data_IF_446758840079
#
_entry.id   IF_446758840079
#
_cell.length_a   1.000
_cell.length_b   1.000
_cell.length_c   1.000
_cell.angle_alpha   90.00
_cell.angle_beta   90.00
_cell.angle_gamma   90.00
#
_symmetry.space_group_name_H-M   'P 1'
#
loop_
_entity.id
_entity.type
_entity.pdbx_description
1 polymer ?
#
# COMPACT_ATOMS: atom_id res chain seq x y z
N UNK A 1 -0.26 -11.64 27.65
CA UNK A 1 -0.71 -12.49 25.82
C UNK A 1 -0.50 -11.21 24.99
N UNK A 2 0.20 -10.94 24.14
CA UNK A 2 1.15 -10.27 22.89
C UNK A 2 -0.07 -9.97 22.14
N UNK A 3 -0.92 -9.13 21.71
CA UNK A 3 -2.10 -8.48 20.76
C UNK A 3 -1.76 -9.20 19.36
N UNK A 4 -2.59 -9.87 19.07
CA UNK A 4 -1.93 -10.88 17.43
C UNK A 4 -1.75 -9.90 16.52
N UNK A 5 -0.55 -10.47 15.46
CA UNK A 5 -0.29 -9.41 14.63
C UNK A 5 -1.40 -9.66 13.21
N UNK A 6 -2.57 -8.54 13.08
CA UNK A 6 -3.44 -9.03 12.08
C UNK A 6 -3.02 -8.89 10.55
N UNK A 7 -1.96 -8.17 10.51
CA UNK A 7 -1.09 -8.62 9.36
C UNK A 7 0.15 -7.73 9.34
N UNK A 8 1.22 -7.83 8.48
CA UNK A 8 2.28 -7.87 8.18
C UNK A 8 2.99 -7.12 7.05
N UNK A 9 3.89 -5.93 7.04
CA UNK A 9 4.47 -5.15 5.82
C UNK A 9 5.93 -6.11 5.31
N UNK A 10 6.53 -5.82 4.24
CA UNK A 10 7.86 -5.89 4.27
C UNK A 10 8.29 -5.32 3.01
N UNK A 11 9.34 -4.70 3.02
CA UNK A 11 10.01 -3.90 1.98
C UNK A 11 11.14 -4.63 1.17
N UNK A 12 10.70 -5.34 -0.22
CA UNK A 12 11.25 -6.65 -0.63
C UNK A 12 12.68 -6.04 -0.94
N UNK A 13 13.61 -7.15 0.01
CA UNK A 13 14.82 -6.91 0.07
C UNK A 13 15.62 -5.93 0.87
N UNK A 14 14.61 -5.23 1.50
CA UNK A 14 15.21 -3.96 2.50
C UNK A 14 14.90 -4.02 4.02
N UNK A 15 13.51 -4.63 4.18
CA UNK A 15 13.45 -4.95 5.70
C UNK A 15 13.06 -6.55 6.07
N UNK A 16 13.14 -6.70 7.45
CA UNK A 16 12.18 -7.70 8.05
C UNK A 16 10.66 -7.26 8.04
N UNK A 17 10.22 -8.35 8.16
CA UNK A 17 8.59 -8.28 8.67
C UNK A 17 8.31 -7.10 9.62
N UNK A 18 7.33 -6.25 9.00
CA UNK A 18 6.83 -5.47 9.75
C UNK A 18 5.56 -5.36 10.14
N UNK A 19 4.96 -6.01 11.22
CA UNK A 19 3.63 -5.91 11.82
C UNK A 19 2.82 -5.07 12.03
N UNK A 20 1.73 -5.11 12.29
CA UNK A 20 0.79 -3.80 12.42
C UNK A 20 0.92 -3.13 13.85
N UNK A 21 1.83 -3.59 14.35
CA UNK A 21 1.96 -2.62 16.18
C UNK A 21 2.83 -1.89 15.96
N UNK A 22 3.92 -2.15 14.61
CA UNK A 22 4.76 -0.80 14.49
C UNK A 22 3.76 0.47 13.62
N UNK A 23 2.97 0.11 13.52
CA UNK A 23 1.82 1.23 12.77
C UNK A 23 1.35 1.73 13.58
N UNK A 24 0.85 2.82 13.56
CA UNK A 24 -0.05 4.32 13.95
C UNK A 24 -1.56 3.91 13.44
N UNK A 25 -2.38 3.02 14.68
CA UNK A 25 -3.58 2.80 14.33
C UNK A 25 -4.46 4.23 14.64
N UNK A 26 -4.72 4.79 13.01
CA UNK A 26 -5.65 6.28 13.19
C UNK A 26 -7.16 5.97 13.79
N UNK A 27 -7.68 4.58 13.53
CA UNK A 27 -9.23 4.46 13.78
C UNK A 27 -9.35 2.92 13.87
N UNK A 28 -10.85 2.29 14.34
CA UNK A 28 -10.54 0.88 14.01
C UNK A 28 -10.20 0.10 12.90
N UNK A 29 -10.08 0.44 11.64
CA UNK A 29 -10.12 -0.02 10.54
C UNK A 29 -9.10 0.40 9.77
N UNK A 30 -8.30 1.49 10.19
CA UNK A 30 -6.89 2.43 9.41
C UNK A 30 -6.42 2.05 10.56
N UNK A 31 -4.70 1.98 9.28
CA UNK A 31 -3.47 2.11 10.38
C UNK A 31 -2.17 2.82 9.35
N UNK A 32 -1.72 3.43 9.81
CA UNK A 32 -0.38 4.23 9.10
C UNK A 32 0.98 4.15 9.68
N UNK A 33 1.89 3.91 8.78
CA UNK A 33 3.01 3.99 9.00
C UNK A 33 4.24 4.64 8.50
N UNK A 34 5.19 5.66 9.34
CA UNK A 34 5.85 6.15 9.05
C UNK A 34 6.93 5.75 8.43
N UNK A 35 6.87 6.02 6.80
CA UNK A 35 7.86 5.00 6.22
C UNK A 35 9.42 5.65 6.73
N UNK A 36 9.52 6.83 6.19
CA UNK A 36 10.80 7.72 6.39
C UNK A 36 11.24 7.83 7.57
N UNK A 37 10.66 7.59 9.04
CA UNK A 37 10.78 7.53 10.15
C UNK A 37 11.41 5.78 10.77
N UNK A 38 10.23 4.94 10.01
CA UNK A 38 9.94 3.41 10.55
C UNK A 38 11.03 2.43 10.15
N UNK A 39 11.09 2.67 8.69
CA UNK A 39 11.59 1.87 7.97
C UNK A 39 13.42 2.85 7.39
N UNK A 40 13.28 3.74 6.65
CA UNK A 40 14.20 4.43 6.62
C UNK A 40 14.04 5.74 5.52
N UNK A 41 15.05 6.80 5.96
CA UNK A 41 14.79 8.34 5.12
C UNK A 41 14.73 8.14 3.85
N UNK A 42 15.66 7.29 2.93
CA UNK A 42 16.12 6.68 1.56
C UNK A 42 15.14 6.00 0.87
N UNK A 43 13.09 6.56 1.58
CA UNK A 43 12.28 5.70 0.77
C UNK A 43 11.98 5.36 -1.07
N UNK A 44 12.72 6.30 -1.47
CA UNK A 44 12.47 6.32 -2.73
C UNK A 44 13.57 4.93 -3.37
N UNK A 45 14.62 4.28 -2.36
CA UNK A 45 15.03 3.31 -2.65
C UNK A 45 13.96 1.75 -2.69
N UNK A 46 12.67 1.62 -2.25
CA UNK A 46 11.76 1.34 -1.68
C UNK A 46 11.09 0.68 -2.91
N UNK A 47 10.96 -0.14 -3.63
CA UNK A 47 10.07 -0.13 -5.18
C UNK A 47 8.95 -0.60 -4.89
N UNK A 48 8.63 -2.06 -3.86
CA UNK A 48 7.61 -3.04 -3.87
C UNK A 48 7.74 -3.08 -2.75
N UNK A 49 6.35 -3.46 -2.26
CA UNK A 49 6.05 -4.10 -0.45
C UNK A 49 5.29 -5.04 -0.70
N UNK A 50 5.61 -6.15 0.19
CA UNK A 50 4.94 -7.59 0.44
C UNK A 50 3.92 -6.95 1.55
N UNK A 51 2.50 -6.77 1.47
CA UNK A 51 1.57 -6.93 2.49
C UNK A 51 0.77 -8.41 2.31
N UNK A 52 1.00 -9.11 3.70
CA UNK A 52 0.70 -9.94 3.90
C UNK A 52 -0.04 -10.76 5.27
N UNK A 53 -1.13 -11.48 5.66
CA UNK A 53 -1.50 -12.15 6.95
C UNK A 53 -1.35 -13.30 6.97
N UNK A 54 -0.48 -13.14 8.63
CA UNK A 54 -0.14 -14.81 9.02
C UNK A 54 -0.71 -15.90 8.96
N UNK A 55 -2.54 -15.32 9.46
CA UNK A 55 -3.24 -16.21 9.38
C UNK A 55 -4.78 -15.49 9.19
N UNK A 56 -5.91 -16.24 8.51
CA UNK A 56 -6.94 -15.73 8.20
C UNK A 56 -7.25 -14.70 9.50
N UNK A 57 -8.04 -13.43 8.84
CA UNK A 57 -8.19 -12.50 10.21
C UNK A 57 -9.76 -12.69 10.56
N UNK A 58 -10.06 -12.86 11.27
CA UNK A 58 -11.69 -13.08 11.71
C UNK A 58 -12.59 -11.74 11.67
N UNK A 59 -12.26 -10.64 11.79
CA UNK A 59 -12.70 -9.57 11.37
C UNK A 59 -12.97 -9.13 9.88
N UNK A 60 -11.80 -10.14 8.71
CA UNK A 60 -12.32 -10.09 7.52
C UNK A 60 -13.49 -10.84 7.12
N UNK A 61 -14.72 -10.94 7.12
CA UNK A 61 -15.20 -11.45 6.24
C UNK A 61 -14.91 -11.44 4.72
N UNK A 62 -15.91 -12.35 3.91
CA UNK A 62 -15.52 -12.85 2.36
C UNK A 62 -16.12 -11.64 1.74
N UNK A 63 -16.74 -10.55 2.37
CA UNK A 63 -16.83 -9.39 1.94
C UNK A 63 -16.00 -8.05 1.93
N UNK A 64 -14.44 -8.11 2.49
CA UNK A 64 -14.30 -7.30 2.98
C UNK A 64 -12.16 -8.06 2.86
N UNK A 65 -11.69 -6.83 2.86
CA UNK A 65 -10.11 -7.00 2.75
C UNK A 65 -9.41 -6.13 3.07
N UNK A 66 -8.06 -5.78 3.20
CA UNK A 66 -7.02 -5.20 3.31
C UNK A 66 -6.85 -4.57 2.14
N UNK A 67 -6.57 -2.87 1.80
CA UNK A 67 -6.49 -2.36 0.99
C UNK A 67 -4.82 -1.31 1.33
N UNK A 68 -3.92 -1.66 0.30
CA UNK A 68 -3.06 -0.52 0.89
C UNK A 68 -2.61 0.62 0.35
N UNK A 69 -2.13 1.46 0.81
CA UNK A 69 -2.25 2.84 0.36
C UNK A 69 -1.02 3.71 0.91
N UNK A 70 -0.60 4.62 -0.31
CA UNK A 70 0.50 5.28 -0.07
C UNK A 70 0.21 6.98 0.36
N UNK A 71 0.83 7.77 1.07
CA UNK A 71 0.76 9.18 0.97
C UNK A 71 1.71 9.72 0.87
N UNK A 72 2.22 10.70 0.31
CA UNK A 72 3.87 11.40 0.26
C UNK A 72 3.51 13.24 0.60
N UNK A 73 3.64 13.63 1.52
CA UNK A 73 3.87 15.16 1.29
C UNK A 73 2.50 15.78 2.13
N UNK A 74 1.26 15.11 2.26
CA UNK A 74 0.06 15.12 2.58
C UNK A 74 -0.65 14.91 1.68
N UNK A 75 -0.38 14.58 0.38
CA UNK A 75 -1.39 14.23 -1.04
C UNK A 75 -2.43 13.59 -0.38
N UNK A 76 -3.50 13.36 -1.39
CA UNK A 76 -4.16 12.38 -1.47
C UNK A 76 -3.64 10.71 -1.67
N UNK A 77 -4.43 9.79 -0.48
CA UNK A 77 -3.74 8.45 -0.94
C UNK A 77 -4.25 7.78 -2.22
N UNK A 78 -2.63 7.16 -2.28
CA UNK A 78 -3.28 5.96 -3.71
C UNK A 78 -3.20 5.25 -3.20
N UNK A 79 -4.21 4.35 -4.43
CA UNK A 79 -4.19 2.54 -3.77
C UNK A 79 -3.25 1.97 -4.88
N UNK A 80 -2.40 0.87 -3.92
CA UNK A 80 -1.91 0.33 -4.43
C UNK A 80 -2.08 -1.14 -4.76
N UNK A 81 -3.18 -1.79 -4.26
CA UNK A 81 -3.42 -3.21 -3.92
C UNK A 81 -3.95 -3.88 -2.77
N UNK A 82 -4.46 -4.79 -2.62
CA UNK A 82 -4.98 -5.54 -1.68
C UNK A 82 -5.07 -6.70 -1.43
N UNK A 83 -5.06 -7.39 -0.22
CA UNK A 83 -5.22 -8.81 0.27
C UNK A 83 -6.17 -9.32 0.70
N UNK A 84 -7.14 -10.29 0.73
CA UNK A 84 -8.53 -11.26 1.14
C UNK A 84 -7.91 -12.55 1.91
N UNK A 85 -8.53 -12.74 3.11
CA UNK A 85 -8.50 -14.34 3.66
C UNK A 85 -8.65 -15.24 2.50
N UNK A 86 -9.39 -15.09 1.08
CA UNK A 86 -8.48 -15.87 -0.51
C UNK A 86 -7.35 -15.42 -1.16
N UNK A 87 -6.89 -14.47 -0.70
CA UNK A 87 -5.55 -14.30 -1.06
C UNK A 87 -4.62 -13.78 -0.23
N UNK A 88 -4.00 -14.28 0.65
CA UNK A 88 -3.52 -13.62 2.23
C UNK A 88 -2.49 -12.91 1.80
N UNK A 89 -1.81 -12.70 0.46
CA UNK A 89 -0.51 -11.71 0.47
C UNK A 89 -0.49 -11.64 -1.06
N UNK A 90 0.35 -10.38 -1.14
CA UNK A 90 0.78 -10.11 -2.16
C UNK A 90 1.90 -8.82 -2.54
N UNK A 91 2.72 -8.87 -3.34
CA UNK A 91 3.60 -8.03 -3.87
C UNK A 91 3.38 -6.81 -4.41
N UNK A 92 3.51 -5.66 -3.98
CA UNK A 92 2.71 -4.37 -4.87
C UNK A 92 3.61 -3.86 -5.48
N UNK A 93 3.67 -2.81 -5.95
CA UNK A 93 4.71 -2.01 -6.54
C UNK A 93 4.51 -0.41 -5.85
N UNK A 94 5.02 0.17 -5.29
CA UNK A 94 5.13 1.13 -4.50
C UNK A 94 4.59 2.29 -4.97
N UNK A 95 5.98 2.79 -6.42
CA UNK A 95 5.79 4.17 -7.00
C UNK A 95 5.34 4.86 -6.47
N UNK A 96 6.06 6.01 -5.80
CA UNK A 96 5.93 6.80 -5.01
C UNK A 96 5.53 8.16 -5.84
N UNK A 97 4.86 9.05 -5.17
CA UNK A 97 4.31 9.99 -6.06
C UNK A 97 5.54 11.02 -6.14
N UNK A 98 5.50 11.79 -7.43
CA UNK A 98 6.08 12.82 -7.65
C UNK A 98 5.75 13.78 -6.70
N UNK A 99 7.23 14.30 -6.14
CA UNK A 99 6.97 15.60 -5.45
C UNK A 99 8.00 17.06 -5.73
N UNK A 100 7.01 18.15 -5.81
CA UNK A 100 7.65 19.66 -6.30
C UNK A 100 8.92 19.59 -5.75
N UNK A 101 9.78 20.55 -6.43
CA UNK A 101 11.37 20.96 -5.47
C UNK A 101 11.37 21.33 -4.57
N UNK A 102 10.16 22.01 -3.35
CA UNK A 102 9.94 22.19 -2.16
C UNK A 102 9.73 21.53 -1.07
N UNK A 103 9.61 20.00 -1.57
CA UNK A 103 9.21 19.39 -0.41
C UNK A 103 10.44 19.13 0.72
N UNK A 104 9.87 18.61 2.06
CA UNK A 104 11.10 18.84 2.89
C UNK A 104 10.36 17.35 3.40
N UNK A 105 11.41 16.42 3.53
CA UNK A 105 11.20 15.18 3.84
C UNK A 105 11.04 15.61 5.69
N UNK A 106 9.80 15.75 6.26
CA UNK A 106 9.65 15.50 7.85
C UNK A 106 9.14 14.73 8.23
N UNK A 107 8.78 13.93 9.51
CA UNK A 107 7.92 13.14 10.17
C UNK A 107 6.38 12.91 9.55
N UNK A 108 5.71 12.04 9.36
CA UNK A 108 4.82 11.86 9.02
C UNK A 108 4.34 12.20 7.30
N UNK A 109 5.43 12.80 6.49
CA UNK A 109 5.72 12.95 4.85
C UNK A 109 5.52 11.65 4.46
N UNK A 110 5.95 10.74 4.82
CA UNK A 110 5.89 9.59 3.94
C UNK A 110 5.36 8.31 4.71
N UNK A 111 4.23 8.04 3.75
CA UNK A 111 3.13 7.18 4.58
C UNK A 111 2.54 5.67 3.91
N UNK A 112 2.88 4.82 4.37
CA UNK A 112 2.27 3.63 4.27
C UNK A 112 1.05 3.64 4.61
N UNK A 113 -0.40 3.20 4.00
CA UNK A 113 -1.54 3.23 4.90
C UNK A 113 -2.47 1.61 4.54
N UNK A 114 -2.68 1.37 5.42
CA UNK A 114 -3.55 0.13 5.31
C UNK A 114 -4.86 0.12 5.76
N UNK A 115 -6.17 -0.66 5.20
CA UNK A 115 -7.18 -0.28 5.57
C UNK A 115 -8.29 -1.44 5.56
N UNK A 116 -8.93 -1.40 6.14
CA UNK A 116 -10.44 -2.73 6.16
C UNK A 116 -11.44 -2.22 5.16
N UNK A 117 -11.45 -2.24 3.67
CA UNK A 117 -12.62 -1.85 2.93
C UNK A 117 -13.60 -2.87 2.46
N UNK A 118 -14.73 -2.78 1.89
CA UNK A 118 -15.46 -3.95 1.41
C UNK A 118 -14.70 -4.04 -0.02
N UNK A 119 -14.57 -5.29 -0.18
CA UNK A 119 -14.03 -6.24 -1.32
C UNK A 119 -14.51 -5.62 -2.71
N UNK A 120 -15.75 -5.19 -2.73
CA UNK A 120 -16.09 -4.65 -3.93
C UNK A 120 -15.74 -3.33 -4.30
N UNK A 121 -15.37 -2.34 -3.31
CA UNK A 121 -14.86 -0.93 -3.71
C UNK A 121 -13.34 -1.36 -4.29
N UNK A 122 -12.46 -1.93 -3.61
CA UNK A 122 -11.63 -2.32 -3.96
C UNK A 122 -11.06 -2.68 -5.00
N UNK A 123 -12.21 -3.78 -5.28
CA UNK A 123 -12.29 -4.25 -6.92
C UNK A 123 -12.30 -3.61 -8.19
N UNK A 124 -13.27 -2.28 -8.20
CA UNK A 124 -13.45 -1.45 -8.81
C UNK A 124 -11.97 -0.07 -8.94
N UNK A 125 -11.37 -0.26 -7.98
CA UNK A 125 -10.29 0.49 -7.65
C UNK A 125 -9.33 -0.17 -8.42
N UNK A 126 -9.01 -1.66 -8.09
CA UNK A 126 -8.21 -2.39 -9.22
C UNK A 126 -8.61 -2.45 -10.75
N UNK A 127 -9.84 -2.44 -10.99
CA UNK A 127 -10.90 -2.29 -12.14
C UNK A 127 -9.73 -1.11 -12.91
N UNK A 128 -10.05 0.00 -12.19
CA UNK A 128 -9.55 1.54 -12.92
C UNK A 128 -8.15 1.57 -12.98
N UNK A 129 -7.35 1.13 -11.91
CA UNK A 129 -5.92 0.94 -12.38
C UNK A 129 -5.49 0.00 -13.81
N UNK A 130 -6.13 -1.15 -13.91
CA UNK A 130 -5.85 -1.99 -14.88
C UNK A 130 -6.49 -1.19 -16.24
N UNK A 131 -7.88 -0.40 -15.99
CA UNK A 131 -8.07 0.31 -17.31
C UNK A 131 -7.15 1.41 -17.71
N UNK A 132 -6.36 2.62 -16.92
CA UNK A 132 -4.93 3.20 -16.52
C UNK A 132 -3.91 2.84 -17.74
N UNK A 133 -3.14 1.16 -17.29
CA UNK A 133 -2.78 0.80 -17.79
C UNK A 133 -2.46 0.35 -19.28
N UNK A 134 -4.32 0.08 -19.59
CA UNK A 134 -3.67 -0.32 -20.90
C UNK A 134 -4.16 0.56 -21.53
N UNK A 135 -4.84 2.16 -21.34
CA UNK A 135 -5.12 3.11 -22.40
C UNK A 135 -3.27 3.70 -22.23
N UNK A 136 -2.47 3.63 -21.48
CA UNK A 136 -1.14 4.07 -21.34
C UNK A 136 -0.39 2.88 -22.28
N UNK A 137 -0.62 1.67 -22.36
CA UNK A 137 0.09 0.99 -23.61
C UNK A 137 -0.56 0.99 -24.63
N UNK A 138 -1.40 1.50 -24.64
CA UNK A 138 -2.27 2.07 -26.19
C UNK A 138 -1.54 3.29 -26.99
N UNK A 139 -1.07 4.23 -25.86
CA UNK A 139 -0.65 5.43 -26.48
C UNK A 139 0.65 4.90 -26.85
N UNK A 140 1.31 4.60 -25.92
CA UNK A 140 2.90 3.88 -26.76
C UNK A 140 2.84 3.42 -28.26
N UNK A 141 1.71 2.26 -27.88
CA UNK A 141 2.49 1.50 -29.19
C UNK A 141 1.90 2.63 -30.37
N UNK A 142 0.78 3.50 -30.29
CA UNK A 142 0.50 4.75 -31.17
C UNK A 142 1.70 5.23 -32.01
N UNK A 143 2.26 5.66 -30.86
CA UNK A 143 3.58 6.60 -30.86
C UNK A 143 5.08 6.03 -31.42
N UNK A 144 4.69 4.68 -31.07
CA UNK A 144 6.39 4.06 -31.71
C UNK A 144 6.12 3.55 -33.00
N UNK A 145 4.54 3.66 -33.90
CA UNK A 145 4.68 3.80 -35.75
C UNK A 145 4.13 5.00 -36.17
N UNK A 146 4.56 6.15 -35.63
CA UNK A 146 4.93 7.52 -36.12
C UNK A 146 6.45 7.96 -36.20
#
# INVERSE_FOLDING_TARGET
>A
MAGESAFAVSFVGTSFPITNQAFKQVDPTHWVLDVAVGVTPDYRSLKEVMLFMERPIPELSDTSALGLYLSLGGQSWQYRGFVSNQHPSEVMPLQWPEVGPTFVLQPGAVQLGVSIEPLAELLQKEGSKLAGKQEYARRVAVSLFR
#
